data_IF_343677408305
#
_entry.id   IF_343677408305
#
_cell.length_a   1.000
_cell.length_b   1.000
_cell.length_c   1.000
_cell.angle_alpha   90.00
_cell.angle_beta   90.00
_cell.angle_gamma   90.00
#
_symmetry.space_group_name_H-M   'P 1'
#
loop_
_entity.id
_entity.type
_entity.pdbx_description
1 polymer ?
#
# COMPACT_ATOMS: atom_id res chain seq x y z
N UNK A 1 4.46 20.99 18.88
CA UNK A 1 5.18 19.80 19.12
C UNK A 1 3.92 19.72 20.48
N UNK A 2 4.56 18.62 21.28
CA UNK A 2 3.36 17.55 21.96
C UNK A 2 3.47 18.00 23.30
N UNK A 3 2.43 17.92 24.08
CA UNK A 3 3.03 18.83 25.71
C UNK A 3 3.73 18.51 26.33
N UNK A 4 3.91 18.85 27.70
CA UNK A 4 5.25 18.60 28.32
C UNK A 4 5.50 17.44 28.80
N UNK A 5 4.78 16.54 28.90
CA UNK A 5 4.49 15.09 29.64
C UNK A 5 3.90 13.68 28.26
N UNK A 6 4.22 14.13 27.09
CA UNK A 6 3.81 13.93 26.37
C UNK A 6 4.62 12.65 25.49
N UNK A 7 4.25 11.78 25.63
CA UNK A 7 5.12 10.71 24.78
C UNK A 7 5.31 10.08 23.29
N UNK A 8 6.85 10.74 22.98
CA UNK A 8 6.73 10.37 21.36
C UNK A 8 6.86 8.93 21.14
N UNK A 9 6.59 8.37 19.86
CA UNK A 9 6.50 6.91 19.74
C UNK A 9 7.32 7.01 18.07
N UNK A 10 8.63 6.63 17.76
CA UNK A 10 9.88 7.14 17.24
C UNK A 10 9.86 5.55 16.28
N UNK A 11 9.92 6.01 14.78
CA UNK A 11 10.21 4.77 14.36
C UNK A 11 12.06 4.89 14.04
N UNK A 12 12.73 4.20 14.50
CA UNK A 12 14.09 4.47 14.18
C UNK A 12 14.66 3.95 12.64
N UNK A 13 13.94 2.81 11.98
CA UNK A 13 14.16 2.69 10.71
C UNK A 13 13.91 3.40 9.83
N UNK A 14 13.37 4.86 9.84
CA UNK A 14 13.14 6.06 9.26
C UNK A 14 14.64 6.74 9.24
N UNK A 15 15.11 7.35 8.59
CA UNK A 15 15.91 8.12 8.64
C UNK A 15 16.25 9.51 9.18
N UNK A 16 14.68 10.03 9.40
CA UNK A 16 14.84 10.90 10.43
C UNK A 16 14.17 10.64 12.02
N UNK A 17 14.78 9.50 12.02
CA UNK A 17 14.00 8.74 13.57
C UNK A 17 15.00 9.31 14.18
N UNK A 18 16.14 9.59 13.84
CA UNK A 18 17.34 9.73 14.72
C UNK A 18 16.93 11.18 15.32
N UNK A 19 17.10 12.19 14.14
CA UNK A 19 17.40 13.73 14.90
C UNK A 19 15.50 13.74 15.63
N UNK A 20 14.41 13.22 15.62
CA UNK A 20 13.58 12.79 16.83
C UNK A 20 13.89 12.76 17.82
N UNK A 21 14.52 11.55 18.00
CA UNK A 21 15.05 10.97 19.07
C UNK A 21 15.29 12.24 20.51
N UNK A 22 16.64 12.77 19.43
CA UNK A 22 17.30 13.91 20.13
C UNK A 22 16.19 15.17 20.63
N UNK A 23 15.06 15.77 19.47
CA UNK A 23 14.52 16.49 20.23
C UNK A 23 13.51 15.98 21.28
N UNK A 24 12.90 14.22 21.44
CA UNK A 24 11.83 13.73 22.29
C UNK A 24 12.55 14.27 23.70
N UNK A 25 11.52 14.31 24.49
CA UNK A 25 11.72 14.56 26.07
C UNK A 25 11.36 13.02 26.59
N UNK A 26 10.60 12.30 25.99
CA UNK A 26 10.17 10.93 26.76
C UNK A 26 9.99 10.18 25.75
N UNK A 27 10.39 9.22 24.57
CA UNK A 27 10.92 8.73 23.89
C UNK A 27 10.59 7.11 24.00
N UNK A 28 9.53 6.28 22.87
CA UNK A 28 9.46 5.00 22.72
C UNK A 28 10.08 4.59 21.51
N UNK A 29 11.05 3.95 21.51
CA UNK A 29 11.12 3.89 20.22
C UNK A 29 10.96 2.45 19.24
N UNK A 30 11.20 1.92 18.16
CA UNK A 30 10.31 1.12 17.61
C UNK A 30 11.16 0.91 16.44
N UNK A 31 11.23 -0.36 15.64
CA UNK A 31 12.11 -1.18 14.26
C UNK A 31 11.83 -1.99 14.34
N UNK A 32 11.93 -2.45 12.83
CA UNK A 32 12.03 -3.52 12.30
C UNK A 32 13.74 -3.84 12.57
N UNK A 33 14.66 -2.96 11.68
CA UNK A 33 16.09 -3.79 11.55
C UNK A 33 16.89 -3.25 12.34
N UNK A 34 16.62 -2.31 13.61
CA UNK A 34 17.56 -1.83 14.61
C UNK A 34 17.30 -1.78 15.49
N UNK A 35 18.35 -1.70 16.72
CA UNK A 35 17.94 -1.53 18.25
C UNK A 35 16.73 -0.57 18.34
N UNK A 36 15.98 -0.62 19.16
CA UNK A 36 14.73 -0.03 19.80
C UNK A 36 14.21 -0.95 21.00
N UNK A 37 13.14 0.32 21.50
CA UNK A 37 12.63 -0.49 22.68
C UNK A 37 11.69 -1.74 22.32
N UNK A 38 10.76 -1.25 20.95
CA UNK A 38 9.95 -2.76 20.41
C UNK A 38 10.62 -2.90 19.03
N UNK A 39 11.08 -4.07 18.66
CA UNK A 39 11.46 -4.61 17.69
C UNK A 39 10.81 -6.38 17.39
N UNK A 40 10.48 -6.47 16.18
CA UNK A 40 10.07 -7.43 15.61
C UNK A 40 11.36 -8.91 15.49
N UNK A 41 11.17 -9.82 15.86
CA UNK A 41 11.77 -11.15 15.46
C UNK A 41 11.58 -10.97 13.94
N UNK A 42 12.24 -12.15 13.49
CA UNK A 42 11.41 -12.57 12.47
C UNK A 42 10.02 -12.95 11.96
N UNK A 43 9.81 -12.50 10.75
CA UNK A 43 8.54 -12.59 10.37
C UNK A 43 8.13 -13.60 9.15
N UNK A 44 7.23 -14.88 9.76
CA UNK A 44 6.52 -15.93 9.12
C UNK A 44 5.75 -14.99 8.23
N UNK A 45 5.52 -15.27 7.00
CA UNK A 45 4.37 -14.63 6.03
C UNK A 45 4.14 -15.50 5.18
N UNK A 46 2.60 -15.58 5.36
CA UNK A 46 2.01 -16.13 4.02
C UNK A 46 0.59 -15.77 3.22
N UNK A 47 -0.05 -15.99 2.32
CA UNK A 47 -0.87 -14.94 1.94
C UNK A 47 -1.69 -15.10 2.42
N UNK A 48 -2.27 -15.49 3.75
CA UNK A 48 -2.88 -15.34 4.30
C UNK A 48 -3.33 -14.85 6.02
N UNK A 49 -1.98 -14.87 6.31
CA UNK A 49 -1.53 -14.50 7.75
C UNK A 49 0.04 -14.00 7.93
N UNK A 50 0.26 -13.72 8.97
CA UNK A 50 1.30 -13.37 9.30
C UNK A 50 1.89 -13.65 10.62
N UNK A 51 2.64 -14.03 10.97
CA UNK A 51 3.00 -13.94 12.55
C UNK A 51 4.89 -13.89 13.23
N UNK A 52 4.77 -13.53 14.43
CA UNK A 52 6.31 -12.83 14.57
C UNK A 52 6.11 -12.68 16.44
N UNK A 53 7.36 -12.79 16.77
CA UNK A 53 7.49 -12.86 18.23
C UNK A 53 7.48 -10.62 18.07
N UNK A 54 7.54 -10.05 19.38
CA UNK A 54 7.58 -8.73 19.54
C UNK A 54 8.34 -8.47 21.33
N UNK A 55 9.48 -7.96 21.25
CA UNK A 55 9.79 -7.67 22.19
C UNK A 55 9.65 -5.95 22.53
N UNK A 56 9.37 -6.13 23.72
CA UNK A 56 9.28 -4.56 24.50
C UNK A 56 9.49 -4.80 25.61
N UNK A 57 9.67 -3.37 26.14
CA UNK A 57 10.13 -3.22 27.45
C UNK A 57 9.40 -4.02 28.71
N UNK A 58 7.91 -4.50 28.57
CA UNK A 58 6.94 -5.03 29.52
C UNK A 58 7.10 -5.81 29.19
N UNK A 59 7.77 -6.65 28.04
CA UNK A 59 7.97 -8.59 27.92
C UNK A 59 8.02 -8.63 26.44
N UNK A 60 7.46 -9.73 26.40
CA UNK A 60 7.28 -10.32 25.03
C UNK A 60 5.69 -10.36 24.17
N UNK A 61 5.72 -10.83 23.30
CA UNK A 61 4.34 -10.59 22.52
C UNK A 61 4.76 -11.74 21.47
N UNK A 62 3.63 -12.57 20.96
CA UNK A 62 3.11 -12.98 20.26
C UNK A 62 2.39 -12.44 19.73
N UNK A 63 2.71 -12.15 18.12
CA UNK A 63 1.58 -11.49 17.03
C UNK A 63 1.35 -12.52 16.10
N UNK A 64 -0.04 -13.05 16.09
CA UNK A 64 -0.36 -12.99 14.90
C UNK A 64 -1.32 -12.45 14.06
N UNK A 65 -1.31 -12.05 12.77
CA UNK A 65 -2.40 -11.05 12.26
C UNK A 65 -2.35 -11.45 10.49
N UNK A 66 -3.90 -11.12 10.64
CA UNK A 66 -4.40 -11.20 9.11
C UNK A 66 -3.64 -9.74 8.49
N UNK A 67 -3.25 -8.83 8.43
CA UNK A 67 -2.74 -7.26 7.92
C UNK A 67 -1.50 -7.92 7.52
N UNK A 68 -1.35 -8.75 6.67
CA UNK A 68 0.23 -9.26 5.65
C UNK A 68 0.99 -7.79 5.48
N UNK A 69 2.23 -8.31 5.22
CA UNK A 69 3.55 -7.47 4.47
C UNK A 69 3.99 -6.79 5.76
N UNK A 70 5.58 -6.31 5.41
CA UNK A 70 6.30 -5.66 6.03
C UNK A 70 5.67 -4.36 6.48
N UNK A 71 5.06 -3.60 5.78
CA UNK A 71 4.05 -2.06 6.15
C UNK A 71 2.94 -2.65 7.20
N UNK A 72 2.81 -3.60 7.18
CA UNK A 72 1.64 -3.63 8.18
C UNK A 72 2.30 -3.82 9.49
N UNK A 73 3.61 -4.99 9.63
CA UNK A 73 4.67 -5.43 10.59
C UNK A 73 4.95 -3.49 11.26
N UNK A 74 5.50 -2.43 10.38
CA UNK A 74 5.79 -1.55 10.84
C UNK A 74 4.12 -0.74 11.72
N UNK A 75 3.24 -0.77 10.66
CA UNK A 75 2.36 -0.46 11.38
C UNK A 75 1.90 -0.82 12.90
N UNK A 76 2.12 -2.15 12.71
CA UNK A 76 1.54 -3.27 14.50
C UNK A 76 2.65 -2.41 15.61
N UNK A 77 4.13 -2.72 15.12
CA UNK A 77 5.11 -2.07 15.77
C UNK A 77 4.82 -0.90 16.27
N UNK A 78 4.42 0.20 14.92
CA UNK A 78 3.81 1.44 16.29
C UNK A 78 2.34 1.45 17.30
N UNK A 79 1.64 0.50 16.74
CA UNK A 79 0.46 0.56 17.48
C UNK A 79 1.14 -0.36 18.96
N UNK A 80 2.06 -1.39 18.80
CA UNK A 80 2.33 -1.45 20.44
C UNK A 80 2.98 -0.86 20.85
N UNK A 81 3.74 -0.08 20.38
CA UNK A 81 4.37 1.14 20.67
C UNK A 81 3.63 2.18 21.30
N UNK A 82 3.12 2.50 21.48
CA UNK A 82 1.73 3.32 22.00
C UNK A 82 1.05 3.07 23.06
N UNK A 83 0.51 1.90 22.40
CA UNK A 83 -0.37 0.75 23.76
C UNK A 83 0.82 0.46 24.83
N UNK A 84 1.99 0.77 24.75
CA UNK A 84 3.18 -0.16 25.75
C UNK A 84 3.49 1.57 26.23
N UNK A 85 3.39 2.47 25.75
CA UNK A 85 3.62 4.27 26.20
C UNK A 85 2.03 4.43 27.41
N UNK A 86 0.98 3.41 26.71
CA UNK A 86 -0.43 3.91 27.66
C UNK A 86 -0.54 2.81 28.54
N UNK A 87 0.61 1.91 28.97
CA UNK A 87 0.40 1.01 30.27
C UNK A 87 -0.90 -0.02 29.76
N UNK A 88 -0.83 -0.14 28.85
CA UNK A 88 -1.78 -0.96 27.82
C UNK A 88 -1.21 -2.79 28.82
N UNK A 89 -2.41 -3.95 28.84
CA UNK A 89 -1.97 -4.95 29.13
C UNK A 89 -1.74 -5.58 28.25
N UNK A 90 -0.57 -6.51 27.62
CA UNK A 90 0.12 -7.30 26.72
C UNK A 90 -0.76 -8.09 26.00
N UNK A 91 -1.33 -9.10 26.65
CA UNK A 91 -2.65 -9.95 25.90
C UNK A 91 -3.72 -9.15 25.70
N UNK A 92 -4.16 -7.82 25.74
CA UNK A 92 -5.29 -7.18 25.55
C UNK A 92 -3.94 -6.25 24.20
N UNK A 93 -3.14 -6.30 23.87
CA UNK A 93 -2.48 -5.69 22.42
C UNK A 93 -2.41 -6.93 21.59
N UNK A 94 -2.21 -7.78 22.11
CA UNK A 94 -2.15 -9.05 21.36
C UNK A 94 -3.46 -9.69 20.59
N UNK A 95 -4.57 -9.68 21.41
CA UNK A 95 -5.81 -9.95 21.00
C UNK A 95 -6.89 -8.82 20.40
N UNK A 96 -6.29 -7.46 20.55
CA UNK A 96 -6.88 -6.62 19.54
C UNK A 96 -5.91 -6.11 18.38
N UNK A 97 -4.87 -6.97 17.43
CA UNK A 97 -4.04 -7.26 16.73
C UNK A 97 -4.63 -8.55 16.08
N UNK A 98 -4.58 -9.36 16.91
CA UNK A 98 -5.37 -10.33 16.26
C UNK A 98 -6.83 -10.39 15.94
N UNK A 99 -7.71 -9.63 16.31
CA UNK A 99 -9.01 -9.18 16.24
C UNK A 99 -9.16 -8.79 14.56
N UNK A 100 -7.97 -7.87 14.69
CA UNK A 100 -7.85 -7.30 13.52
C UNK A 100 -8.08 -7.60 11.99
N UNK A 101 -8.29 -7.47 11.31
CA UNK A 101 -8.61 -8.54 10.27
C UNK A 101 -8.41 -8.03 8.67
N UNK A 102 -8.99 -6.73 8.48
CA UNK A 102 -7.85 -5.38 8.11
C UNK A 102 -8.19 -3.98 8.33
N UNK A 103 -7.48 -3.22 7.60
CA UNK A 103 -7.52 -1.72 7.44
C UNK A 103 -8.22 -1.16 6.05
N UNK A 104 -9.02 -0.77 6.40
CA UNK A 104 -9.63 -0.26 4.79
C UNK A 104 -8.94 0.92 4.21
N UNK A 105 -8.37 0.14 2.98
CA UNK A 105 -7.76 0.76 1.99
C UNK A 105 -6.23 0.72 2.44
N UNK A 106 -5.80 0.20 3.55
CA UNK A 106 -4.54 0.17 3.38
C UNK A 106 -4.02 -1.26 3.53
N UNK A 107 -3.21 -1.88 2.25
CA UNK A 107 -3.08 -3.06 1.60
C UNK A 107 -3.80 -3.82 1.82
N UNK A 108 -5.27 -3.71 1.33
CA UNK A 108 -6.62 -4.32 1.95
C UNK A 108 -6.66 -5.67 0.59
N UNK A 109 -6.30 -6.85 1.63
CA UNK A 109 -6.20 -7.97 0.20
C UNK A 109 -8.07 -7.97 0.21
N UNK A 110 -8.72 -7.92 -1.01
CA UNK A 110 -10.05 -8.03 -1.25
C UNK A 110 -11.06 -9.46 -2.04
N UNK A 111 -9.42 -10.26 -2.73
CA UNK A 111 -10.48 -11.51 -3.29
C UNK A 111 -10.48 -12.03 -2.07
N UNK A 112 -11.03 -13.11 -2.12
CA UNK A 112 -11.55 -14.40 -1.32
C UNK A 112 -10.39 -15.30 -1.41
N UNK A 113 -10.27 -16.43 -0.34
CA UNK A 113 -9.15 -17.34 -0.46
C UNK A 113 -9.53 -18.61 -1.61
N UNK A 114 -10.34 -18.59 -2.53
CA UNK A 114 -10.94 -19.48 -3.41
C UNK A 114 -10.87 -18.59 -4.72
N UNK A 115 -10.23 -17.47 -4.95
CA UNK A 115 -10.33 -16.57 -6.44
C UNK A 115 -8.85 -17.46 -6.67
N UNK A 116 -8.60 -17.19 -7.94
CA UNK A 116 -7.53 -17.39 -9.08
C UNK A 116 -6.76 -16.62 -8.85
N UNK A 117 -7.14 -14.96 -8.49
CA UNK A 117 -6.04 -13.82 -8.58
C UNK A 117 -6.36 -12.99 -7.53
N UNK A 118 -5.25 -12.50 -6.90
CA UNK A 118 -4.96 -11.78 -5.59
C UNK A 118 -5.44 -10.13 -5.92
N UNK A 119 -6.49 -9.46 -5.11
CA UNK A 119 -6.92 -8.21 -5.60
C UNK A 119 -5.91 -7.32 -4.27
N UNK A 120 -5.45 -6.40 -4.35
CA UNK A 120 -5.01 -5.41 -2.99
C UNK A 120 -5.77 -4.13 -3.35
N UNK A 121 -6.54 -3.20 -2.45
CA UNK A 121 -6.15 -1.97 -2.61
C UNK A 121 -5.41 -1.12 -1.36
N UNK A 122 -4.98 -0.17 -1.61
CA UNK A 122 -4.07 0.97 -0.71
C UNK A 122 -4.09 1.98 -1.19
N UNK A 123 -4.05 2.47 -0.26
CA UNK A 123 -4.03 4.66 -0.40
C UNK A 123 -2.85 5.37 -1.03
N UNK A 124 -1.47 4.71 -1.58
CA UNK A 124 -0.75 4.84 -2.16
C UNK A 124 -1.02 5.84 -3.26
N UNK A 125 -0.34 7.32 -2.82
CA UNK A 125 -1.16 8.45 -4.02
C UNK A 125 0.61 9.20 -3.60
N UNK A 126 1.24 8.91 -3.56
CA UNK A 126 2.88 9.29 -3.63
C UNK A 126 3.79 8.26 -4.48
N UNK A 127 4.85 8.78 -5.17
CA UNK A 127 5.70 7.76 -5.97
C UNK A 127 6.47 6.81 -4.53
N UNK A 128 6.90 7.43 -3.70
CA UNK A 128 7.52 6.98 -2.95
C UNK A 128 6.37 6.26 -1.94
N UNK A 129 5.12 5.97 -1.65
CA UNK A 129 4.52 5.24 -1.25
C UNK A 129 3.94 4.05 -2.42
N UNK A 130 3.77 4.46 -3.60
CA UNK A 130 3.58 3.43 -4.62
C UNK A 130 4.72 2.39 -4.76
N UNK A 131 6.05 3.25 -4.48
CA UNK A 131 7.09 2.35 -4.62
C UNK A 131 7.13 1.31 -3.68
N UNK A 132 7.33 1.70 -2.06
CA UNK A 132 6.73 1.24 -1.04
C UNK A 132 6.05 -0.28 -1.33
N UNK A 133 4.49 0.02 -1.49
CA UNK A 133 3.52 -1.21 -2.06
C UNK A 133 3.82 -2.03 -2.99
N UNK A 134 4.03 -1.51 -3.88
CA UNK A 134 4.86 -2.35 -5.40
C UNK A 134 5.89 -3.32 -4.89
N UNK A 135 6.92 -2.54 -4.26
CA UNK A 135 8.12 -3.48 -3.76
C UNK A 135 7.84 -4.47 -2.60
N UNK A 136 6.99 -4.27 -1.89
CA UNK A 136 5.95 -5.24 -0.69
C UNK A 136 4.85 -6.55 -1.55
N UNK A 137 4.06 -6.22 -2.51
CA UNK A 137 3.55 -6.99 -3.18
C UNK A 137 4.54 -7.47 -4.12
N UNK A 138 4.86 -6.97 -5.06
CA UNK A 138 6.41 -7.83 -5.74
C UNK A 138 7.07 -8.86 -5.06
N UNK A 139 7.03 -8.83 -3.96
CA UNK A 139 8.48 -9.76 -2.88
C UNK A 139 7.20 -11.38 -2.56
N UNK A 140 5.92 -10.94 -2.71
CA UNK A 140 4.63 -11.79 -2.55
C UNK A 140 4.43 -12.17 -3.69
N UNK A 141 4.33 -11.54 -5.53
CA UNK A 141 3.89 -12.06 -6.38
C UNK A 141 4.75 -13.13 -7.13
N UNK A 142 4.29 -14.37 -7.73
CA UNK A 142 4.78 -15.49 -8.08
C UNK A 142 4.55 -14.96 -9.38
N UNK A 143 3.69 -14.68 -10.00
CA UNK A 143 3.77 -14.57 -11.61
C UNK A 143 3.36 -12.94 -11.96
N UNK A 144 1.94 -12.49 -12.45
CA UNK A 144 2.45 -10.72 -13.20
C UNK A 144 2.09 -9.98 -12.00
N UNK A 145 2.69 -8.80 -11.67
CA UNK A 145 1.87 -7.45 -10.99
C UNK A 145 1.29 -6.49 -12.25
N UNK A 146 0.02 -6.38 -11.68
CA UNK A 146 -0.74 -5.10 -12.54
C UNK A 146 -1.25 -4.36 -11.20
N UNK A 147 -0.95 -3.11 -11.98
CA UNK A 147 -0.86 -1.89 -11.06
C UNK A 147 -2.14 -1.23 -11.71
N UNK A 148 -3.39 -0.82 -11.16
CA UNK A 148 -3.92 0.14 -11.58
C UNK A 148 -3.75 1.41 -10.51
N UNK A 149 -3.65 2.68 -10.97
CA UNK A 149 -3.22 4.09 -10.39
C UNK A 149 -3.48 5.05 -11.34
N UNK A 150 -4.02 6.31 -10.37
CA UNK A 150 -4.36 7.33 -10.96
C UNK A 150 -3.36 8.48 -9.69
N UNK A 151 -3.76 10.25 -10.54
CA UNK A 151 -2.95 11.09 -9.74
C UNK A 151 -4.48 11.92 -9.44
N UNK A 152 -4.34 12.55 -7.97
CA UNK A 152 -5.06 13.93 -7.79
C UNK A 152 -5.42 15.03 -9.17
N UNK A 153 -6.27 15.70 -9.28
CA UNK A 153 -6.02 17.15 -9.73
C UNK A 153 -6.16 18.05 -8.62
N UNK A 154 -5.68 19.10 -8.91
CA UNK A 154 -5.59 20.57 -7.69
C UNK A 154 -4.37 19.63 -7.38
N UNK A 155 -3.43 19.10 -7.71
CA UNK A 155 -2.11 18.62 -6.24
C UNK A 155 -0.79 18.88 -6.87
N UNK A 156 0.19 18.93 -6.72
CA UNK A 156 1.38 18.17 -6.70
C UNK A 156 1.41 17.44 -7.62
N UNK A 157 1.80 18.70 -9.17
CA UNK A 157 1.72 17.88 -10.71
C UNK A 157 3.63 17.08 -11.11
N UNK A 158 4.24 17.13 -10.13
CA UNK A 158 5.66 16.93 -10.60
C UNK A 158 5.81 15.45 -10.02
N UNK A 159 4.70 14.65 -9.09
CA UNK A 159 4.55 13.58 -8.99
C UNK A 159 4.14 12.47 -9.62
N UNK A 160 3.14 13.33 -10.87
CA UNK A 160 2.51 12.72 -11.87
C UNK A 160 3.56 11.26 -12.50
N UNK A 161 4.55 12.09 -13.25
CA UNK A 161 5.52 11.09 -13.82
C UNK A 161 6.51 9.98 -13.15
N UNK A 162 6.72 10.49 -11.80
CA UNK A 162 7.74 9.77 -11.46
C UNK A 162 6.94 8.32 -10.45
N UNK A 163 5.49 8.73 -10.53
CA UNK A 163 4.53 7.59 -9.93
C UNK A 163 4.47 6.65 -11.32
N UNK A 164 3.89 7.18 -12.56
CA UNK A 164 4.23 6.07 -13.59
C UNK A 164 5.43 5.47 -13.91
N UNK A 165 6.81 6.74 -13.82
CA UNK A 165 8.41 5.49 -13.76
C UNK A 165 7.89 4.34 -12.71
N UNK A 166 7.81 4.62 -11.31
CA UNK A 166 7.83 3.69 -10.27
C UNK A 166 7.10 2.09 -10.80
N UNK A 167 5.51 2.56 -11.37
CA UNK A 167 4.61 1.41 -11.66
C UNK A 167 5.22 0.97 -12.86
N UNK A 168 5.51 1.57 -13.51
CA UNK A 168 6.54 1.33 -14.69
C UNK A 168 7.59 -0.03 -14.84
N UNK A 169 8.43 0.16 -13.68
CA UNK A 169 9.68 -0.79 -13.36
C UNK A 169 9.40 -1.65 -11.99
N UNK A 170 7.87 -2.08 -11.89
CA UNK A 170 7.97 -2.60 -10.74
C UNK A 170 6.45 -3.72 -11.32
N UNK A 171 5.60 -3.10 -11.65
CA UNK A 171 4.50 -4.12 -12.90
C UNK A 171 5.09 -4.84 -13.51
N UNK A 172 4.50 -5.88 -14.03
CA UNK A 172 4.35 -6.49 -15.61
C UNK A 172 2.98 -6.09 -16.43
N UNK A 173 2.04 -5.31 -15.62
CA UNK A 173 0.93 -4.58 -16.64
C UNK A 173 1.15 -2.92 -15.71
N UNK A 174 0.43 -1.94 -16.04
CA UNK A 174 0.26 -0.75 -15.82
C UNK A 174 -1.05 -0.06 -16.15
N UNK A 175 -2.27 0.16 -15.89
CA UNK A 175 -3.32 0.58 -16.20
C UNK A 175 -3.36 2.11 -15.11
N UNK A 176 -3.38 2.88 -16.42
CA UNK A 176 -3.16 4.23 -15.78
C UNK A 176 -5.18 4.50 -15.81
N UNK A 177 -5.63 5.46 -14.71
CA UNK A 177 -6.49 6.53 -14.95
C UNK A 177 -6.60 7.00 -14.15
N UNK A 178 -8.01 7.69 -13.94
CA UNK A 178 -8.51 8.94 -13.41
C UNK A 178 -8.59 8.22 -11.63
N UNK A 179 -8.50 9.28 -10.75
CA UNK A 179 -8.39 9.32 -9.08
C UNK A 179 -9.30 10.47 -8.92
N UNK A 180 -9.31 11.51 -8.51
CA UNK A 180 -9.84 12.87 -8.12
C UNK A 180 -9.15 13.72 -8.92
N UNK A 181 -10.08 14.10 -9.96
CA UNK A 181 -9.87 14.74 -11.22
C UNK A 181 -9.74 16.43 -10.76
N UNK A 182 -11.12 16.93 -9.76
CA UNK A 182 -11.28 17.75 -9.25
C UNK A 182 -11.55 18.97 -10.82
N UNK A 183 -10.81 20.27 -10.55
CA UNK A 183 -11.18 20.75 -11.56
C UNK A 183 -10.17 20.62 -12.87
N UNK A 184 -9.19 19.78 -12.55
CA UNK A 184 -8.79 19.92 -14.08
C UNK A 184 -8.99 17.81 -14.88
N UNK A 185 -8.96 18.03 -16.24
CA UNK A 185 -8.59 17.39 -16.96
C UNK A 185 -8.31 16.13 -16.83
N UNK A 186 -9.46 14.56 -16.64
CA UNK A 186 -8.66 13.63 -16.63
C UNK A 186 -7.79 12.65 -17.59
N UNK A 187 -8.60 13.49 -18.46
CA UNK A 187 -7.13 13.32 -19.65
C UNK A 187 -5.69 13.66 -19.83
N UNK A 188 -5.41 14.74 -19.22
CA UNK A 188 -4.10 15.57 -19.12
C UNK A 188 -3.40 15.28 -17.85
N UNK A 189 -3.97 14.84 -16.84
CA UNK A 189 -3.52 14.30 -15.67
C UNK A 189 -3.02 12.58 -16.25
N UNK A 190 -3.26 11.92 -17.01
CA UNK A 190 -3.09 10.46 -17.62
C UNK A 190 -1.94 10.97 -18.24
N UNK A 191 -2.08 11.99 -18.82
CA UNK A 191 -0.75 12.37 -20.16
C UNK A 191 0.53 12.87 -19.50
N UNK A 192 0.36 13.48 -18.09
CA UNK A 192 1.69 13.47 -17.83
C UNK A 192 2.45 12.21 -16.59
N UNK A 193 1.22 11.38 -16.13
CA UNK A 193 1.55 10.10 -15.74
C UNK A 193 2.56 9.35 -17.09
N UNK A 194 1.89 9.27 -17.75
CA UNK A 194 2.37 8.52 -19.03
C UNK A 194 3.71 8.99 -19.37
N UNK A 195 3.95 10.57 -18.97
CA UNK A 195 5.55 10.68 -19.69
C UNK A 195 6.54 10.61 -19.11
N UNK A 196 6.24 9.70 -17.41
CA UNK A 196 7.07 8.48 -16.62
C UNK A 196 7.78 7.32 -17.31
N UNK A 197 6.20 6.51 -17.64
CA UNK A 197 6.11 5.38 -18.08
C UNK A 197 7.20 5.21 -19.56
N UNK A 198 6.64 6.52 -20.63
CA UNK A 198 7.17 6.05 -21.94
C UNK A 198 9.06 6.91 -22.09
N UNK A 199 9.61 7.22 -20.81
CA UNK A 199 10.78 7.62 -20.65
C UNK A 199 11.92 6.77 -20.88
N UNK A 200 13.00 7.01 -22.09
CA UNK A 200 14.22 5.90 -22.42
C UNK A 200 14.75 5.73 -21.91
N UNK A 201 15.34 4.85 -21.54
CA UNK A 201 16.36 3.66 -20.27
C UNK A 201 15.83 3.36 -18.75
N UNK A 202 14.59 2.90 -18.96
CA UNK A 202 14.46 2.09 -18.10
C UNK A 202 15.08 0.71 -17.21
N UNK A 203 16.13 0.68 -16.56
CA UNK A 203 16.60 -0.13 -15.54
C UNK A 203 15.83 -0.81 -15.41
N UNK A 204 15.61 -2.53 -15.81
CA UNK A 204 14.64 -3.68 -15.12
C UNK A 204 15.06 -3.77 -13.74
N UNK A 205 14.28 -4.76 -12.59
CA UNK A 205 14.72 -4.60 -11.49
C UNK A 205 16.27 -5.26 -10.97
N UNK A 206 16.95 -6.23 -12.49
CA UNK A 206 18.04 -6.97 -12.72
C UNK A 206 18.96 -5.86 -13.06
N UNK A 207 19.06 -4.59 -13.44
CA UNK A 207 20.07 -4.01 -13.87
C UNK A 207 20.12 -3.99 -15.42
N UNK A 208 19.45 -5.03 -15.83
CA UNK A 208 19.08 -5.20 -17.60
C UNK A 208 18.37 -3.79 -18.09
N UNK A 209 19.43 -3.14 -19.07
CA UNK A 209 18.23 -2.02 -20.27
C UNK A 209 17.69 -2.63 -20.67
N UNK A 210 16.45 -3.09 -20.31
CA UNK A 210 15.25 -3.44 -21.24
C UNK A 210 14.81 -2.46 -22.40
N UNK A 211 15.29 -2.48 -24.08
CA UNK A 211 14.40 -1.82 -24.58
C UNK A 211 12.36 -1.86 -25.02
N UNK A 212 12.12 -2.55 -24.04
CA UNK A 212 10.94 -2.95 -23.89
C UNK A 212 10.43 -2.13 -23.42
N UNK A 213 9.42 -0.87 -23.59
CA UNK A 213 8.80 0.27 -22.32
C UNK A 213 7.59 -1.62 -21.77
N UNK A 214 7.64 -1.56 -20.17
CA UNK A 214 6.06 -2.18 -19.51
C UNK A 214 4.61 -1.48 -20.40
N UNK A 215 4.18 -2.90 -20.68
CA UNK A 215 2.72 -2.75 -21.01
C UNK A 215 2.08 -1.81 -20.14
N UNK A 216 1.23 -0.62 -21.18
CA UNK A 216 0.56 -0.21 -20.31
C UNK A 216 -0.90 -0.14 -21.15
N UNK A 217 -2.08 0.61 -20.75
CA UNK A 217 -3.44 0.97 -20.83
C UNK A 217 -3.64 2.27 -19.98
N UNK A 218 -4.47 3.15 -20.64
CA UNK A 218 -4.62 4.12 -20.32
C UNK A 218 -6.18 3.93 -20.76
N UNK A 219 -6.99 3.97 -19.61
CA UNK A 219 -8.12 4.10 -19.30
C UNK A 219 -9.38 5.28 -18.07
N UNK A 220 -9.57 5.73 -18.78
CA UNK A 220 -10.75 7.22 -18.26
C UNK A 220 -11.53 7.12 -16.89
N UNK A 221 -11.97 5.76 -17.02
CA UNK A 221 -13.05 5.33 -16.37
C UNK A 221 -12.44 4.34 -15.17
N UNK A 222 -12.84 5.13 -13.81
CA UNK A 222 -12.02 4.00 -13.03
C UNK A 222 -12.55 2.80 -12.72
N UNK A 223 -13.41 2.48 -12.83
CA UNK A 223 -14.71 1.19 -12.71
C UNK A 223 -14.16 0.48 -13.46
N UNK A 224 -14.28 0.97 -14.92
CA UNK A 224 -13.93 0.10 -16.34
C UNK A 224 -12.05 -0.04 -16.19
N UNK A 225 -11.59 0.87 -15.26
CA UNK A 225 -9.89 0.26 -15.28
C UNK A 225 -9.49 -0.88 -14.91
N UNK A 226 -10.64 -0.71 -13.44
CA UNK A 226 -10.54 -2.11 -12.23
C UNK A 226 -10.99 -3.33 -12.93
N UNK A 227 -11.81 -3.21 -13.69
CA UNK A 227 -12.58 -4.25 -14.39
C UNK A 227 -11.71 -4.35 -15.80
N UNK A 228 -11.42 -3.71 -16.33
CA UNK A 228 -10.13 -4.88 -17.27
C UNK A 228 -9.20 -5.26 -16.58
N UNK A 229 -8.13 -4.62 -16.00
CA UNK A 229 -7.17 -5.47 -14.94
C UNK A 229 -7.76 -6.45 -14.13
N UNK A 230 -8.48 -6.75 -13.84
CA UNK A 230 -9.37 -8.22 -13.09
C UNK A 230 -9.28 -9.20 -14.55
N UNK A 231 -9.95 -9.05 -15.34
CA UNK A 231 -10.39 -9.55 -16.29
C UNK A 231 -9.32 -10.08 -17.35
N UNK A 232 -8.01 -9.00 -17.31
CA UNK A 232 -7.07 -9.39 -18.40
C UNK A 232 -6.00 -10.17 -17.03
N UNK A 233 -6.10 -10.62 -15.88
CA UNK A 233 -5.27 -11.22 -15.14
C UNK A 233 -5.60 -12.90 -15.03
N UNK A 234 -4.16 -13.60 -15.33
CA UNK A 234 -4.63 -14.96 -15.00
C UNK A 234 -4.55 -15.75 -13.82
N UNK A 235 -4.65 -16.92 -13.97
CA UNK A 235 -4.53 -17.54 -12.84
C UNK A 235 -2.69 -17.39 -11.51
N UNK A 236 -2.68 -16.73 -10.59
CA UNK A 236 -1.78 -16.59 -9.45
C UNK A 236 -1.22 -14.95 -9.43
N UNK A 237 -2.00 -13.93 -10.34
CA UNK A 237 -1.55 -12.71 -10.64
C UNK A 237 -1.85 -12.09 -9.73
N UNK A 238 -1.29 -10.76 -9.17
CA UNK A 238 -1.68 -10.14 -8.41
C UNK A 238 -1.65 -8.76 -9.26
N UNK A 239 -3.52 -8.24 -8.60
CA UNK A 239 -3.85 -6.64 -9.09
C UNK A 239 -3.82 -5.98 -7.95
N UNK A 240 -2.99 -4.53 -7.85
CA UNK A 240 -2.81 -3.40 -7.14
C UNK A 240 -3.87 -2.44 -7.77
N UNK A 241 -5.05 -1.92 -6.83
CA UNK A 241 -5.61 -0.79 -6.96
C UNK A 241 -4.99 0.08 -6.04
N UNK A 242 -4.43 1.52 -6.07
CA UNK A 242 -3.45 2.50 -5.62
C UNK A 242 -4.14 3.68 -5.80
N UNK A 243 -3.94 4.79 -4.78
CA UNK A 243 -4.40 5.96 -4.78
C UNK A 243 -5.35 6.42 -4.12
N UNK A 244 -6.87 5.70 -3.70
CA UNK A 244 -7.43 6.37 -3.28
C UNK A 244 -8.21 5.58 -1.71
N UNK A 245 -7.48 3.97 -1.63
CA UNK A 245 -7.42 3.51 -0.80
C UNK A 245 -9.28 3.38 -0.16
N UNK A 246 -9.19 4.02 1.64
CA UNK A 246 -10.58 3.78 1.80
C UNK A 246 -11.58 5.15 1.42
N UNK A 247 -11.08 5.50 0.49
CA UNK A 247 -12.14 6.66 -0.09
C UNK A 247 -13.26 6.19 -0.83
N UNK A 248 -14.57 6.40 -0.49
CA UNK A 248 -15.27 6.20 -1.02
C UNK A 248 -16.46 7.02 -1.77
N UNK A 249 -15.29 7.98 -2.62
CA UNK A 249 -15.80 8.79 -4.03
C UNK A 249 -14.91 9.59 -4.42
N UNK A 250 -15.29 9.79 -5.84
CA UNK A 250 -14.86 10.67 -6.75
C UNK A 250 -14.73 11.63 -6.94
N UNK A 251 -13.88 12.59 -7.03
CA UNK A 251 -14.38 14.33 -7.12
C UNK A 251 -14.30 14.79 -8.56
N UNK A 252 -15.37 15.35 -9.46
CA UNK A 252 -15.25 15.49 -10.83
C UNK A 252 -15.81 16.40 -10.84
N UNK A 253 -15.44 17.94 -10.99
CA UNK A 253 -15.56 19.26 -11.14
C UNK A 253 -16.68 19.50 -9.98
N UNK A 254 -16.36 19.39 -8.79
CA UNK A 254 -16.67 19.86 -7.59
C UNK A 254 -17.51 18.88 -6.95
N UNK A 255 -17.91 18.14 -7.91
CA UNK A 255 -19.20 16.95 -7.20
C UNK A 255 -18.54 16.16 -7.12
N UNK A 256 -18.61 15.26 -5.91
CA UNK A 256 -18.62 14.01 -4.91
C UNK A 256 -19.73 12.75 -5.93
N UNK A 257 -18.82 12.43 -6.46
CA UNK A 257 -19.84 10.49 -6.68
C UNK A 257 -19.37 9.77 -5.84
N UNK A 258 -20.40 8.98 -5.34
CA UNK A 258 -20.04 7.61 -4.40
C UNK A 258 -18.93 6.60 -5.64
N UNK A 259 -18.02 6.19 -4.80
CA UNK A 259 -17.28 5.21 -5.49
C UNK A 259 -16.15 4.83 -4.68
N UNK A 260 -16.19 3.31 -4.77
CA UNK A 260 -15.36 2.60 -3.68
C UNK A 260 -14.48 1.52 -4.39
N UNK A 261 -13.43 1.38 -4.37
CA UNK A 261 -12.41 0.96 -5.24
C UNK A 261 -12.48 -0.83 -4.51
N UNK A 262 -12.96 -1.04 -3.00
CA UNK A 262 -12.80 -2.36 -2.95
C UNK A 262 -13.78 -3.25 -3.72
N UNK A 263 -15.26 -2.42 -3.40
CA UNK A 263 -16.69 -2.90 -3.76
C UNK A 263 -16.56 -3.04 -5.12
N UNK A 264 -15.83 -1.77 -6.19
CA UNK A 264 -15.77 -2.04 -7.72
C UNK A 264 -15.20 -3.25 -7.63
N UNK A 265 -13.73 -4.07 -7.33
CA UNK A 265 -12.83 -4.93 -7.17
C UNK A 265 -13.79 -6.04 -6.59
N UNK A 266 -14.25 -5.99 -5.93
CA UNK A 266 -15.40 -7.15 -5.47
C UNK A 266 -16.63 -7.70 -6.62
N UNK A 267 -16.79 -7.18 -7.28
CA UNK A 267 -18.47 -6.55 -8.21
C UNK A 267 -17.76 -7.16 -9.52
N UNK A 268 -16.06 -6.85 -9.79
CA UNK A 268 -15.52 -7.95 -10.99
C UNK A 268 -15.08 -9.20 -10.81
N UNK A 269 -14.91 -9.88 -9.41
CA UNK A 269 -14.45 -10.82 -8.86
C UNK A 269 -14.97 -11.67 -8.80
N UNK A 270 -16.65 -11.42 -8.25
CA UNK A 270 -17.72 -12.27 -8.70
C UNK A 270 -18.26 -12.14 -10.18
N UNK A 271 -17.95 -11.52 -10.97
CA UNK A 271 -18.61 -11.66 -12.64
C UNK A 271 -17.52 -12.66 -13.09
N UNK A 272 -16.04 -12.65 -12.37
CA UNK A 272 -15.17 -13.83 -13.02
C UNK A 272 -15.32 -15.44 -12.57
N UNK A 273 -15.58 -15.69 -11.39
CA UNK A 273 -16.00 -17.01 -10.80
C UNK A 273 -17.15 -17.10 -11.95
N UNK A 274 -18.38 -16.40 -11.96
CA UNK A 274 -19.57 -16.85 -12.69
C UNK A 274 -19.28 -17.42 -14.15
N UNK A 275 -17.65 -16.74 -14.65
CA UNK A 275 -17.77 -17.29 -16.13
C UNK A 275 -16.92 -18.06 -16.20
N UNK A 276 -16.17 -18.46 -15.00
CA UNK A 276 -15.47 -19.49 -15.02
C UNK A 276 -15.97 -21.27 -15.05
#
# INVERSE_FOLDING_TARGET
MLPPDGISVINLDDPRGSSLLEMAKTPITYAMSKSADVTSGTVQASTKKQSFDVRTPKGWLHIESQLIGQLNVRNILAAISTCVAFDVPLLAIERGISDLTRVPGRFEVVSDLNEDVTVVVDYAHTDDALKNLLGAVRSLTKNRLITVFGCGGDRDRSKRPLMGLVASRLSDLVVVTSDNPRSESPEGIIEDILQGITMPNHRGPNGSVSESSTPYVSIVDRREAIGSAIDQALPGDVVVIAGKGHEVYQEVKERKISFDDAEIARTFLACRRDRC
#
